data_IF_881333748963
#
_entry.id   IF_881333748963
#
_cell.length_a   1.000
_cell.length_b   1.000
_cell.length_c   1.000
_cell.angle_alpha   90.00
_cell.angle_beta   90.00
_cell.angle_gamma   90.00
#
_symmetry.space_group_name_H-M   'P 1'
#
loop_
_entity.id
_entity.type
_entity.pdbx_description
1 polymer ?
#
# COMPACT_ATOMS: atom_id res chain seq x y z
N UNK A 1 32.82 -15.21 -13.74
CA UNK A 1 32.49 -16.21 -13.61
C UNK A 1 31.80 -16.45 -12.43
N UNK A 2 29.94 -16.32 -12.44
CA UNK A 2 29.48 -16.32 -11.58
C UNK A 2 29.42 -14.80 -10.33
N UNK A 3 28.06 -14.51 -9.96
CA UNK A 3 26.67 -14.71 -9.83
C UNK A 3 25.78 -13.46 -9.02
N UNK A 4 25.28 -12.26 -9.95
CA UNK A 4 23.74 -12.46 -9.36
C UNK A 4 23.86 -13.22 -8.25
N UNK A 5 22.68 -12.06 -7.08
CA UNK A 5 21.43 -11.55 -7.22
C UNK A 5 21.17 -10.67 -6.27
N UNK A 6 20.41 -9.46 -7.26
CA UNK A 6 19.96 -8.54 -5.93
C UNK A 6 18.87 -8.96 -4.72
N UNK A 7 18.93 -9.57 -3.99
CA UNK A 7 17.58 -9.28 -3.11
C UNK A 7 17.16 -7.55 -3.00
N UNK A 8 16.19 -7.62 -3.20
CA UNK A 8 15.31 -6.68 -3.55
C UNK A 8 15.08 -6.48 -1.51
N UNK A 9 15.57 -5.49 -1.50
CA UNK A 9 15.22 -4.88 -0.04
C UNK A 9 13.74 -4.72 0.71
N UNK A 10 12.82 -5.54 0.73
CA UNK A 10 11.41 -5.48 1.38
C UNK A 10 11.88 -4.80 2.74
N UNK A 11 12.25 -3.73 2.63
CA UNK A 11 12.23 -2.52 3.98
C UNK A 11 10.88 -3.24 5.28
N UNK A 12 11.55 -4.30 5.85
CA UNK A 12 10.96 -4.74 6.96
C UNK A 12 10.01 -3.73 7.87
N UNK A 13 8.63 -3.22 7.65
CA UNK A 13 7.75 -2.90 8.27
C UNK A 13 7.83 -3.19 9.67
N UNK A 14 8.51 -2.55 10.84
CA UNK A 14 8.55 -3.19 12.08
C UNK A 14 7.21 -3.24 13.01
N UNK A 15 6.85 -4.33 13.03
CA UNK A 15 5.59 -4.81 13.53
C UNK A 15 5.30 -4.87 14.88
N UNK A 16 4.99 -2.86 15.20
CA UNK A 16 4.95 -2.66 16.10
C UNK A 16 4.56 -1.15 16.42
N UNK A 17 4.70 -0.30 15.42
CA UNK A 17 4.64 1.12 15.24
C UNK A 17 2.90 2.07 15.11
N UNK A 18 2.84 2.62 16.30
CA UNK A 18 1.79 3.33 16.11
C UNK A 18 1.73 3.98 14.71
N UNK A 19 0.42 4.17 14.53
CA UNK A 19 0.44 5.00 12.46
C UNK A 19 1.22 6.78 12.72
N UNK A 20 2.26 6.87 12.08
CA UNK A 20 2.76 7.74 12.67
C UNK A 20 2.64 8.99 11.69
N UNK A 21 2.74 10.37 12.29
CA UNK A 21 2.13 11.33 11.61
C UNK A 21 2.46 11.26 9.97
N UNK A 22 3.76 10.74 9.46
CA UNK A 22 4.51 10.52 8.23
C UNK A 22 3.74 9.65 7.59
N UNK A 23 2.80 8.36 8.17
CA UNK A 23 1.53 7.91 7.36
C UNK A 23 0.84 8.25 6.68
N UNK A 24 -0.14 9.49 6.81
CA UNK A 24 -0.54 10.20 7.16
C UNK A 24 -0.41 11.06 5.80
N UNK A 25 -1.74 11.30 5.03
CA UNK A 25 -1.63 11.31 3.85
C UNK A 25 -2.88 12.46 3.33
N UNK A 26 -2.79 13.70 3.25
CA UNK A 26 -4.06 14.36 2.36
C UNK A 26 -3.88 14.37 0.94
N UNK A 27 -4.78 13.43 0.86
CA UNK A 27 -5.06 13.47 -0.51
C UNK A 27 -6.39 14.51 -1.59
N UNK A 28 -6.01 14.87 -2.30
CA UNK A 28 -7.28 15.92 -2.59
C UNK A 28 -8.14 14.92 -3.54
N UNK A 29 -9.31 14.70 -3.74
CA UNK A 29 -10.36 14.47 -4.51
C UNK A 29 -10.10 14.89 -5.98
N UNK A 30 -11.12 14.27 -7.50
CA UNK A 30 -11.39 14.89 -8.29
C UNK A 30 -11.62 16.16 -7.89
N UNK A 31 -12.71 16.16 -7.20
CA UNK A 31 -13.86 17.15 -6.28
C UNK A 31 -13.08 18.19 -5.67
N UNK A 32 -11.74 18.39 -5.85
CA UNK A 32 -11.26 19.30 -4.90
C UNK A 32 -11.32 18.86 -3.34
N UNK A 33 -12.23 18.30 -2.81
CA UNK A 33 -12.15 17.18 -1.50
C UNK A 33 -11.04 17.16 -0.50
N UNK A 34 -10.40 17.66 0.36
CA UNK A 34 -9.29 17.11 0.65
C UNK A 34 -9.36 16.30 1.94
N UNK A 35 -9.47 14.80 1.50
CA UNK A 35 -9.18 13.61 2.84
C UNK A 35 -8.12 13.05 3.05
N UNK A 36 -7.78 12.75 4.25
CA UNK A 36 -7.27 12.09 5.19
C UNK A 36 -6.86 10.77 4.57
N UNK A 37 -5.79 10.29 4.06
CA UNK A 37 -5.62 9.20 3.79
C UNK A 37 -4.25 8.56 4.65
N UNK A 38 -4.77 7.26 4.95
CA UNK A 38 -3.08 6.39 5.85
C UNK A 38 -2.67 5.53 4.88
N UNK A 39 -1.54 5.60 4.68
CA UNK A 39 -0.85 4.61 3.84
C UNK A 39 -0.58 3.16 4.79
N UNK A 40 -1.44 2.63 3.92
CA UNK A 40 -1.46 1.14 4.88
C UNK A 40 -0.06 0.16 4.55
N UNK A 41 0.28 -0.16 2.95
CA UNK A 41 1.77 -0.58 2.73
C UNK A 41 2.25 0.03 1.15
N UNK A 42 3.16 -0.27 0.87
CA UNK A 42 3.71 -0.36 -0.53
C UNK A 42 4.33 -1.72 -1.10
N UNK A 43 3.78 -1.96 -1.78
CA UNK A 43 4.22 -3.23 -2.66
C UNK A 43 5.19 -2.99 -4.04
N UNK A 44 5.96 -3.45 -4.38
CA UNK A 44 6.51 -3.61 -5.44
C UNK A 44 5.92 -4.90 -6.28
N UNK A 45 5.22 -4.20 -7.46
CA UNK A 45 4.51 -5.31 -8.68
C UNK A 45 5.62 -4.88 -9.94
N UNK A 46 5.93 -6.17 -10.54
CA UNK A 46 6.12 -5.37 -12.13
C UNK A 46 7.33 -4.50 -12.37
N UNK A 47 7.92 -4.51 -11.52
CA UNK A 47 9.36 -2.87 -11.12
C UNK A 47 8.05 -1.86 -10.98
N UNK A 48 7.07 -1.94 -10.71
CA UNK A 48 6.51 -0.68 -10.05
C UNK A 48 6.57 -0.70 -9.11
N UNK A 49 6.45 0.66 -7.73
CA UNK A 49 5.87 0.61 -6.95
C UNK A 49 4.18 0.91 -6.43
N UNK A 50 3.65 0.54 -5.30
CA UNK A 50 2.09 0.50 -5.56
C UNK A 50 1.74 0.72 -4.18
N UNK A 51 1.23 1.89 -3.66
CA UNK A 51 0.84 2.40 -2.17
C UNK A 51 -0.96 1.83 -1.92
N UNK A 52 -0.99 1.46 -1.08
CA UNK A 52 -1.94 1.29 -0.53
C UNK A 52 -2.74 2.32 -0.22
N UNK A 53 -3.92 2.73 -0.03
CA UNK A 53 -4.26 3.66 0.86
C UNK A 53 -5.77 3.68 1.65
N UNK A 54 -6.02 4.05 2.76
CA UNK A 54 -7.28 3.90 3.22
C UNK A 54 -7.58 4.66 3.50
N UNK A 55 -8.26 5.51 3.54
CA UNK A 55 -9.52 7.20 4.03
C UNK A 55 -9.33 6.62 5.59
N UNK A 56 -8.91 7.60 6.82
CA UNK A 56 -8.90 7.48 8.48
C UNK A 56 -10.42 7.39 8.49
N UNK A 57 -11.49 7.50 8.11
CA UNK A 57 -12.78 7.86 8.46
C UNK A 57 -13.40 6.03 8.01
N UNK A 58 -13.00 5.23 7.04
CA UNK A 58 -12.90 4.24 6.72
C UNK A 58 -11.93 2.78 8.23
N UNK A 59 -11.13 3.45 8.64
CA UNK A 59 -10.33 2.65 9.77
C UNK A 59 -11.14 2.86 11.24
N UNK A 60 -12.01 4.29 10.99
CA UNK A 60 -12.54 4.61 12.46
C UNK A 60 -14.20 4.02 12.43
N UNK A 61 -14.56 2.93 10.90
CA UNK A 61 -15.78 2.59 11.02
C UNK A 61 -15.67 1.60 11.10
N UNK A 62 -16.70 1.08 12.08
CA UNK A 62 -17.02 -0.42 12.34
C UNK A 62 -17.00 -1.29 10.92
N UNK A 63 -17.01 -0.91 9.86
CA UNK A 63 -17.64 -1.49 8.29
C UNK A 63 -16.31 -3.12 8.92
N UNK A 64 -17.44 -4.07 7.82
CA UNK A 64 -16.47 -5.31 8.15
C UNK A 64 -15.65 -5.49 6.76
N UNK A 65 -16.41 -4.14 5.94
CA UNK A 65 -15.22 -3.83 4.43
C UNK A 65 -15.03 -2.52 4.42
N UNK A 66 -13.54 -2.14 4.66
CA UNK A 66 -13.21 -1.44 4.96
C UNK A 66 -12.67 -0.97 3.34
N UNK A 67 -12.82 0.07 2.81
CA UNK A 67 -12.43 0.86 1.37
C UNK A 67 -10.84 1.04 1.50
N UNK A 68 -9.85 0.65 0.74
CA UNK A 68 -8.61 0.38 0.21
C UNK A 68 -8.56 1.08 -1.11
N UNK A 69 -7.29 1.93 -1.55
CA UNK A 69 -7.70 2.41 -2.47
C UNK A 69 -6.24 2.31 -3.58
N UNK A 70 -5.82 2.13 -3.90
CA UNK A 70 -4.48 1.84 -4.77
C UNK A 70 -4.33 2.07 -6.08
N UNK A 71 -2.85 2.77 -5.66
CA UNK A 71 -1.96 4.05 -6.26
C UNK A 71 -0.71 3.80 -6.49
N UNK A 72 -0.25 3.80 -8.52
CA UNK A 72 0.93 4.08 -8.13
C UNK A 72 1.90 4.84 -7.52
N UNK A 73 2.73 4.44 -6.64
CA UNK A 73 3.73 5.26 -5.46
C UNK A 73 5.20 5.67 -7.02
N UNK A 74 5.28 6.75 -6.28
CA UNK A 74 6.46 7.36 -6.87
C UNK A 74 7.00 7.96 -6.15
N UNK A 75 8.40 7.79 -4.99
CA UNK A 75 9.08 8.83 -5.04
C UNK A 75 10.23 9.69 -5.83
N UNK A 76 9.63 11.21 -5.91
CA UNK A 76 10.75 12.10 -6.69
C UNK A 76 11.71 12.78 -5.54
N UNK A 77 12.77 13.14 -6.19
CA UNK A 77 14.16 14.22 -5.03
C UNK A 77 13.13 14.99 -3.77
N UNK A 78 11.63 15.63 -4.36
CA UNK A 78 11.24 16.74 -3.10
C UNK A 78 10.12 16.28 -2.69
N UNK A 79 9.25 15.22 -3.24
CA UNK A 79 7.59 14.93 -2.97
C UNK A 79 7.35 12.96 -3.48
N UNK A 80 6.67 12.76 -2.66
CA UNK A 80 5.80 11.62 -3.11
C UNK A 80 4.54 11.52 -4.05
N UNK A 81 4.30 10.99 -4.67
CA UNK A 81 3.55 11.01 -5.88
C UNK A 81 2.60 9.62 -5.79
N UNK A 82 1.17 9.82 -5.96
CA UNK A 82 0.33 9.22 -5.81
C UNK A 82 -0.79 8.76 -7.10
N UNK A 83 -0.32 8.29 -8.15
CA UNK A 83 -0.94 8.00 -9.46
C UNK A 83 -1.96 6.81 -9.75
N UNK A 84 -3.36 7.62 -9.89
CA UNK A 84 -4.16 6.70 -10.10
C UNK A 84 -3.86 5.69 -11.31
N UNK A 85 -3.98 4.17 -11.36
CA UNK A 85 -3.78 3.04 -11.70
C UNK A 85 -5.03 3.10 -12.99
N UNK A 86 -4.66 3.52 -14.38
CA UNK A 86 -5.40 3.96 -15.50
C UNK A 86 -6.01 2.35 -16.05
N UNK A 87 -4.78 1.63 -15.56
CA UNK A 87 -4.99 0.35 -16.53
C UNK A 87 -6.31 -0.85 -15.19
N UNK A 88 -7.43 -0.83 -15.72
CA UNK A 88 -7.82 -1.60 -15.24
C UNK A 88 -7.40 -3.15 -14.64
N UNK A 89 -7.23 -3.48 -16.00
CA UNK A 89 -6.27 -5.41 -15.55
C UNK A 89 -5.28 -5.23 -14.83
N UNK A 90 -4.35 -4.57 -14.66
CA UNK A 90 -2.90 -3.72 -13.66
C UNK A 90 -3.66 -3.79 -12.40
N UNK A 91 -4.85 -2.63 -12.30
CA UNK A 91 -5.43 -2.72 -10.77
C UNK A 91 -6.05 -3.72 -10.22
N UNK A 92 -6.30 -4.62 -11.04
CA UNK A 92 -7.16 -6.57 -10.03
C UNK A 92 -5.91 -6.96 -10.04
N UNK A 93 -4.57 -6.92 -10.53
CA UNK A 93 -3.75 -8.10 -10.44
C UNK A 93 -3.24 -7.33 -9.24
N UNK A 94 -2.71 -6.56 -9.05
CA UNK A 94 -2.45 -5.32 -7.81
C UNK A 94 -3.26 -5.65 -6.72
N UNK A 95 -4.13 -5.30 -6.82
CA UNK A 95 -5.31 -5.48 -5.90
C UNK A 95 -5.10 -6.95 -5.15
N UNK A 96 -5.31 -8.03 -6.17
CA UNK A 96 -5.36 -9.09 -5.84
C UNK A 96 -4.30 -9.96 -5.47
N UNK A 97 -2.92 -9.34 -5.54
CA UNK A 97 -1.54 -9.71 -5.37
C UNK A 97 -1.94 -9.23 -3.44
N UNK A 98 -1.84 -8.10 -3.51
CA UNK A 98 -2.39 -7.34 -2.48
C UNK A 98 -2.96 -7.86 -1.37
N UNK A 99 -4.51 -8.48 -1.57
CA UNK A 99 -5.21 -9.20 -0.72
C UNK A 99 -4.33 -10.52 -0.32
N UNK A 100 -3.94 -11.10 -0.80
CA UNK A 100 -3.28 -12.36 -0.90
C UNK A 100 -2.03 -12.27 0.05
N UNK A 101 -1.06 -11.38 -0.26
CA UNK A 101 -0.42 -10.75 0.88
C UNK A 101 -0.63 -10.39 2.40
N UNK A 102 -2.28 -9.66 2.53
CA UNK A 102 -2.65 -9.48 3.86
C UNK A 102 -3.28 -10.66 4.66
N UNK A 103 -4.33 -11.40 3.27
CA UNK A 103 -4.46 -13.06 3.95
C UNK A 103 -3.11 -13.70 4.00
N UNK A 104 -2.49 -13.45 4.05
CA UNK A 104 -1.34 -14.95 3.85
C UNK A 104 -0.48 -14.15 5.54
N UNK A 105 -0.19 -13.27 5.71
CA UNK A 105 -0.03 -12.47 6.96
C UNK A 105 -0.97 -12.20 8.28
N UNK A 106 -2.10 -13.28 7.99
CA UNK A 106 -2.98 -13.93 8.78
C UNK A 106 -3.10 -15.63 8.95
N UNK A 107 -1.54 -15.71 8.55
CA UNK A 107 -1.78 -17.21 8.74
C UNK A 107 -1.25 -17.87 10.59
N UNK A 108 -2.19 -18.36 11.54
CA UNK A 108 -1.49 -18.78 12.30
C UNK A 108 -0.51 -19.54 12.25
N UNK A 109 1.25 -18.76 12.84
CA UNK A 109 1.90 -19.18 12.07
C UNK A 109 2.03 -21.11 12.75
N UNK A 110 1.29 -22.03 12.46
CA UNK A 110 1.46 -23.21 13.17
C UNK A 110 2.61 -24.00 13.11
N UNK A 111 3.06 -23.41 14.56
CA UNK A 111 4.43 -24.42 14.84
C UNK A 111 3.97 -26.09 15.05
N UNK A 112 4.41 -26.92 14.43
CA UNK A 112 4.57 -28.26 14.61
C UNK A 112 5.53 -28.91 15.10
#
# INVERSE_FOLDING_TARGET
>A
MGGDNGAGEIKELDEGQELDESDYRVLVDEEGNERTCVLLAIVEYEEHDYAMLTPVEELESDKEEMEVYLFEYRQDEEAEHFIAIEDDELYQKVASYCGTLMELENEPVIEA
#
